data_IF_351870394202
#
_entry.id   IF_351870394202
#
_cell.length_a   1.000
_cell.length_b   1.000
_cell.length_c   1.000
_cell.angle_alpha   90.00
_cell.angle_beta   90.00
_cell.angle_gamma   90.00
#
_symmetry.space_group_name_H-M   'P 1'
#
loop_
_entity.id
_entity.type
_entity.pdbx_description
1 polymer ?
#
# COMPACT_ATOMS: atom_id res chain seq x y z
N UNK A 1 -14.53 1.73 11.93
CA UNK A 1 -13.43 1.59 11.29
C UNK A 1 -12.49 2.98 11.02
N UNK A 2 -11.70 3.92 11.35
CA UNK A 2 -10.85 4.38 11.09
C UNK A 2 -10.66 4.98 9.43
N UNK A 3 -11.54 5.87 8.81
CA UNK A 3 -11.34 5.98 7.30
C UNK A 3 -9.66 6.84 7.19
N UNK A 4 -8.78 6.41 6.36
CA UNK A 4 -7.70 7.60 6.45
C UNK A 4 -8.25 9.05 5.41
N UNK A 5 -8.23 9.62 5.73
CA UNK A 5 -8.44 11.11 4.58
C UNK A 5 -7.18 11.31 4.12
N UNK A 6 -5.93 11.79 4.87
CA UNK A 6 -4.59 11.99 4.47
C UNK A 6 -3.63 11.44 4.61
N UNK A 7 -3.12 11.70 3.44
CA UNK A 7 -1.48 10.93 3.18
C UNK A 7 -0.60 11.13 4.64
N UNK A 8 -1.00 11.97 5.59
CA UNK A 8 -0.52 12.17 6.51
C UNK A 8 -0.66 11.39 7.57
N UNK A 9 -1.82 11.11 7.47
CA UNK A 9 -1.83 10.13 9.07
C UNK A 9 -1.71 8.60 8.51
N UNK A 10 -1.43 8.30 7.60
CA UNK A 10 -0.60 6.84 7.40
C UNK A 10 0.32 6.25 7.99
N UNK A 11 0.14 5.18 8.23
CA UNK A 11 1.13 4.65 9.17
C UNK A 11 2.56 4.42 8.45
N UNK A 12 3.73 4.22 9.31
CA UNK A 12 4.99 4.00 8.61
C UNK A 12 4.95 3.10 7.71
N UNK A 13 4.12 1.78 8.34
CA UNK A 13 3.93 0.47 7.57
C UNK A 13 2.97 0.44 6.60
N UNK A 14 2.64 0.28 5.26
CA UNK A 14 1.10 -0.19 4.98
C UNK A 14 0.86 -1.61 4.64
N UNK A 15 -0.45 -2.11 5.33
CA UNK A 15 -0.20 -3.82 4.81
C UNK A 15 -1.23 -3.18 3.39
N UNK A 16 -1.23 -4.83 2.70
CA UNK A 16 -2.00 -4.78 1.05
C UNK A 16 -3.51 -4.69 1.71
N UNK A 17 -3.98 -4.32 2.38
CA UNK A 17 -5.36 -4.35 2.78
C UNK A 17 -5.97 -2.82 2.98
N UNK A 18 -5.13 -2.28 3.44
CA UNK A 18 -4.84 -0.98 3.62
C UNK A 18 -4.53 0.03 2.22
N UNK A 19 -3.66 -0.51 1.74
CA UNK A 19 -3.54 -0.20 0.00
C UNK A 19 -4.27 0.20 -0.45
N UNK A 20 -5.22 -1.01 -0.72
CA UNK A 20 -6.67 -1.31 -1.34
C UNK A 20 -7.44 -0.40 -1.17
N UNK A 21 -7.47 -0.27 0.07
CA UNK A 21 -8.92 0.83 0.67
C UNK A 21 -7.88 2.38 0.25
N UNK A 22 -6.68 2.48 0.19
CA UNK A 22 -5.98 3.79 0.19
C UNK A 22 -6.57 4.45 -1.29
N UNK A 23 -6.01 3.35 -2.18
CA UNK A 23 -6.25 3.22 -3.60
C UNK A 23 -8.00 2.85 -4.31
N UNK A 24 -8.74 2.56 -3.74
CA UNK A 24 -9.77 2.11 -3.25
C UNK A 24 -10.10 0.81 -4.93
N UNK A 25 -8.79 0.16 -5.18
CA UNK A 25 -9.22 -1.03 -5.44
C UNK A 25 -9.44 -2.34 -5.02
N UNK A 26 -9.60 -3.24 -5.73
CA UNK A 26 -9.64 -4.67 -5.25
C UNK A 26 -8.45 -5.44 -4.28
N UNK A 27 -8.58 -6.16 -3.52
CA UNK A 27 -7.29 -6.53 -3.32
C UNK A 27 -6.70 -7.59 -4.31
N UNK A 28 -7.19 -7.90 -4.85
CA UNK A 28 -6.94 -8.64 -5.88
C UNK A 28 -6.25 -7.93 -7.00
N UNK A 29 -6.08 -6.29 -7.42
CA UNK A 29 -5.81 -5.42 -8.27
C UNK A 29 -4.65 -5.07 -7.54
N UNK A 30 -4.59 -5.16 -5.69
CA UNK A 30 -4.07 -4.63 -5.19
C UNK A 30 -2.77 -5.59 -5.22
N UNK A 31 -2.49 -6.95 -5.07
CA UNK A 31 -2.04 -7.97 -5.12
C UNK A 31 -1.31 -7.81 -6.24
N UNK A 32 -1.59 -8.03 -7.62
CA UNK A 32 -1.14 -7.68 -8.81
C UNK A 32 0.19 -6.39 -9.00
N UNK A 33 -0.39 -5.29 -8.11
CA UNK A 33 0.56 -3.89 -7.90
C UNK A 33 1.64 -4.38 -7.65
N UNK A 34 1.56 -4.73 -6.64
CA UNK A 34 2.28 -5.42 -5.36
C UNK A 34 3.70 -5.96 -5.71
N UNK A 35 3.18 -7.30 -7.00
CA UNK A 35 3.49 -8.61 -7.20
C UNK A 35 4.26 -7.81 -8.57
N UNK A 36 3.35 -7.05 -9.30
CA UNK A 36 4.62 -6.61 -10.57
C UNK A 36 5.74 -5.48 -10.47
N UNK A 37 5.98 -5.20 -9.00
CA UNK A 37 7.17 -4.04 -8.61
C UNK A 37 7.13 -2.87 -9.05
N UNK A 38 5.82 -2.31 -8.74
CA UNK A 38 5.44 -1.04 -9.13
C UNK A 38 5.33 -0.02 -7.79
N UNK A 39 4.97 -0.56 -7.16
CA UNK A 39 5.32 -0.52 -5.52
C UNK A 39 6.42 -1.03 -4.68
N UNK A 40 7.01 -0.38 -4.43
CA UNK A 40 8.17 -1.37 -3.42
C UNK A 40 7.35 -1.82 -2.32
N UNK A 41 7.67 -3.05 -2.31
CA UNK A 41 7.31 -3.39 -1.20
C UNK A 41 8.23 -4.57 -0.03
N UNK A 42 8.12 -4.49 0.97
CA UNK A 42 9.16 -5.50 1.56
C UNK A 42 8.09 -7.19 2.21
N UNK A 43 9.09 -8.09 1.63
CA UNK A 43 8.31 -9.37 2.23
C UNK A 43 8.04 -9.90 3.31
N UNK A 44 7.75 -10.25 4.31
CA UNK A 44 8.07 -10.37 5.32
C UNK A 44 7.04 -11.82 5.60
N UNK A 45 7.83 -13.54 5.27
CA UNK A 45 6.95 -14.20 5.42
C UNK A 45 5.53 -14.45 4.67
N UNK A 46 4.52 -14.27 4.49
CA UNK A 46 3.65 -14.55 3.99
C UNK A 46 2.80 -12.52 4.12
N UNK A 47 3.51 -11.84 4.56
CA UNK A 47 3.22 -10.43 4.60
C UNK A 47 3.90 -9.54 3.54
N UNK A 48 3.24 -8.68 3.18
CA UNK A 48 3.30 -7.86 2.14
C UNK A 48 3.61 -6.42 3.24
N UNK A 49 4.58 -5.85 3.38
CA UNK A 49 4.68 -4.83 4.25
C UNK A 49 4.71 -3.66 2.84
N UNK A 50 4.23 -2.37 3.16
CA UNK A 50 4.99 -1.34 2.17
C UNK A 50 4.79 -0.39 2.81
N UNK A 51 6.31 -0.15 2.88
CA UNK A 51 6.42 1.81 3.35
C UNK A 51 5.57 3.10 2.63
N UNK A 52 5.34 3.71 3.98
CA UNK A 52 4.52 4.91 3.58
C UNK A 52 5.16 5.47 2.42
N UNK A 53 6.96 5.59 2.42
CA UNK A 53 7.12 6.09 1.55
C UNK A 53 7.59 5.22 -0.03
N UNK A 54 7.26 4.65 -0.23
CA UNK A 54 7.05 3.56 -1.64
C UNK A 54 5.78 4.14 -2.19
N UNK A 55 4.85 4.30 -1.74
CA UNK A 55 3.31 4.45 -1.94
C UNK A 55 3.17 6.02 -2.17
N UNK A 56 4.17 6.94 -1.51
CA UNK A 56 4.09 8.33 -2.06
C UNK A 56 4.49 8.72 -3.41
N UNK A 57 5.91 7.64 -3.31
CA UNK A 57 6.62 8.02 -4.38
C UNK A 57 5.75 7.61 -5.93
N UNK A 58 5.13 6.17 -5.64
CA UNK A 58 4.13 5.69 -6.86
C UNK A 58 2.99 6.79 -7.02
N UNK A 59 2.91 7.20 -6.18
CA UNK A 59 1.29 8.37 -6.42
C UNK A 59 2.05 9.34 -6.90
N UNK A 60 3.19 10.21 -6.64
CA UNK A 60 4.05 10.93 -7.56
C UNK A 60 4.49 10.83 -9.20
N UNK A 61 4.33 9.99 -9.69
CA UNK A 61 4.39 9.36 -10.65
C UNK A 61 3.41 10.02 -11.99
#
# INVERSE_FOLDING_TARGET
MAKITSLDELPVIIHVKDLAEILSISLTSTYCLVRSGQVRTIRVGRRYLIPKQSLLTYLEK
#
